data_IF_893825693591
#
_entry.id   IF_893825693591
#
_cell.length_a   1.000
_cell.length_b   1.000
_cell.length_c   1.000
_cell.angle_alpha   90.00
_cell.angle_beta   90.00
_cell.angle_gamma   90.00
#
_symmetry.space_group_name_H-M   'P 1'
#
loop_
_entity.id
_entity.type
_entity.pdbx_description
1 polymer ?
#
# COMPACT_ATOMS: atom_id res chain seq x y z
N UNK A 1 -13.85 15.65 -3.65
CA UNK A 1 -12.34 15.58 -4.22
C UNK A 1 -11.84 15.02 -3.13
N UNK A 2 -11.16 16.50 -2.09
CA UNK A 2 -10.57 16.08 -0.85
C UNK A 2 -10.52 14.83 -0.06
N UNK A 3 -12.24 14.46 0.29
CA UNK A 3 -12.84 13.50 1.57
C UNK A 3 -12.25 12.07 0.50
N UNK A 4 -12.33 11.94 -0.82
CA UNK A 4 -11.96 10.41 -0.93
C UNK A 4 -10.52 10.65 -1.52
N UNK A 5 -9.92 11.10 -1.56
CA UNK A 5 -8.21 11.43 -1.39
C UNK A 5 -7.67 11.41 -0.33
N UNK A 6 -8.26 12.22 0.91
CA UNK A 6 -7.48 11.71 2.47
C UNK A 6 -8.49 9.84 2.52
N UNK A 7 -9.32 9.99 2.20
CA UNK A 7 -9.56 8.48 2.75
C UNK A 7 -8.86 7.23 2.33
N UNK A 8 -8.79 7.75 0.91
CA UNK A 8 -7.69 6.65 0.34
C UNK A 8 -6.78 6.08 0.59
N UNK A 9 -5.91 7.74 1.31
CA UNK A 9 -4.51 7.60 1.52
C UNK A 9 -4.67 6.87 3.12
N UNK A 10 -5.71 6.93 4.43
CA UNK A 10 -5.91 6.72 5.22
C UNK A 10 -5.99 4.88 4.95
N UNK A 11 -7.48 4.60 4.42
CA UNK A 11 -7.43 3.43 4.03
C UNK A 11 -6.15 2.75 3.61
N UNK A 12 -5.57 2.98 2.40
CA UNK A 12 -4.01 2.56 2.26
C UNK A 12 -3.11 2.34 3.42
N UNK A 13 -2.99 3.32 4.31
CA UNK A 13 -2.15 3.07 5.46
C UNK A 13 -2.22 2.23 6.48
N UNK A 14 -3.97 2.35 6.78
CA UNK A 14 -4.26 1.28 7.65
C UNK A 14 -4.34 -0.21 7.28
N UNK A 15 -4.74 -0.44 6.22
CA UNK A 15 -4.68 -2.07 5.23
C UNK A 15 -3.09 -2.37 4.61
N UNK A 16 -2.05 -1.67 4.42
CA UNK A 16 -0.91 -1.84 4.65
C UNK A 16 -0.02 -2.11 5.55
N UNK A 17 0.00 -1.33 6.68
CA UNK A 17 -0.03 -2.02 8.22
C UNK A 17 -0.40 -3.02 8.73
N UNK A 18 -1.70 -3.76 8.59
CA UNK A 18 -2.03 -4.92 8.91
C UNK A 18 -1.59 -5.90 8.21
N UNK A 19 -1.38 -5.66 7.28
CA UNK A 19 -1.31 -6.83 5.96
C UNK A 19 0.40 -7.00 6.51
N UNK A 20 1.04 -6.00 6.42
CA UNK A 20 2.69 -6.29 6.60
C UNK A 20 2.69 -6.44 7.92
N UNK A 21 2.12 -6.16 8.94
CA UNK A 21 3.00 -6.31 10.60
C UNK A 21 1.87 -8.43 10.30
N UNK A 22 1.30 -8.76 9.73
CA UNK A 22 0.46 -9.93 10.26
C UNK A 22 0.94 -10.81 9.72
N UNK A 23 1.90 -10.47 8.28
CA UNK A 23 2.60 -11.61 8.11
C UNK A 23 3.74 -11.56 8.42
N UNK A 24 4.52 -10.31 9.05
CA UNK A 24 6.07 -10.50 9.41
C UNK A 24 5.97 -10.95 10.67
N UNK A 25 4.66 -10.84 11.56
CA UNK A 25 4.84 -11.28 12.75
C UNK A 25 4.52 -12.93 12.52
N UNK A 26 3.77 -13.54 11.97
CA UNK A 26 3.32 -14.92 11.71
C UNK A 26 4.57 -15.23 11.13
N UNK A 27 5.45 -14.77 10.06
CA UNK A 27 6.58 -16.03 9.09
C UNK A 27 7.90 -15.42 10.17
N UNK A 28 8.22 -14.16 10.91
CA UNK A 28 9.65 -13.81 11.61
C UNK A 28 9.38 -13.89 12.85
N UNK A 29 8.39 -13.93 13.60
CA UNK A 29 7.62 -13.40 15.02
C UNK A 29 8.35 -12.58 15.58
N UNK A 30 8.20 -12.02 16.78
CA UNK A 30 8.73 -10.80 17.34
C UNK A 30 10.18 -10.82 17.70
N UNK A 31 11.06 -10.47 16.99
CA UNK A 31 12.56 -10.01 17.28
C UNK A 31 12.98 -9.11 17.73
N UNK A 32 14.07 -8.85 18.39
CA UNK A 32 14.29 -7.54 18.56
C UNK A 32 14.41 -6.35 18.20
N UNK A 33 13.53 -5.42 19.14
CA UNK A 33 13.25 -4.18 18.26
C UNK A 33 12.29 -4.50 17.25
N UNK A 34 11.49 -5.34 17.25
CA UNK A 34 10.42 -5.82 15.70
C UNK A 34 9.78 -4.70 15.56
N UNK A 35 8.74 -3.97 16.87
CA UNK A 35 7.98 -2.94 16.78
C UNK A 35 9.24 -1.38 15.97
N UNK A 36 9.65 -1.41 16.24
CA UNK A 36 10.83 -0.42 15.92
C UNK A 36 10.92 -0.49 14.19
N UNK A 37 11.56 -1.22 13.94
CA UNK A 37 11.94 -2.43 12.73
C UNK A 37 11.17 -2.24 11.43
N UNK A 38 9.77 -2.58 12.03
CA UNK A 38 8.64 -3.02 11.57
C UNK A 38 7.92 -1.54 11.12
N UNK A 39 7.64 -0.94 12.22
CA UNK A 39 7.41 0.44 12.16
C UNK A 39 8.08 1.44 11.09
N UNK A 40 9.63 1.70 10.98
CA UNK A 40 10.68 2.38 10.12
C UNK A 40 10.51 1.72 8.56
N UNK A 41 10.65 0.63 8.39
CA UNK A 41 11.00 -0.12 7.05
C UNK A 41 9.20 0.53 6.56
N UNK A 42 8.03 -0.12 6.92
CA UNK A 42 6.62 -0.30 6.59
C UNK A 42 6.48 1.59 6.35
N UNK A 43 6.84 2.30 7.42
CA UNK A 43 6.73 3.86 6.68
C UNK A 43 7.53 4.29 5.73
N UNK A 44 8.50 3.67 5.48
CA UNK A 44 9.64 3.95 4.50
C UNK A 44 8.78 3.98 3.08
N UNK A 45 8.32 2.01 3.32
CA UNK A 45 7.74 1.68 1.84
C UNK A 45 6.45 2.12 1.61
N UNK A 46 5.56 2.56 2.78
CA UNK A 46 4.22 3.76 2.38
C UNK A 46 4.29 5.23 1.78
N UNK A 47 5.55 5.74 1.96
CA UNK A 47 5.86 6.95 1.42
C UNK A 47 6.06 6.52 0.36
N UNK A 48 6.97 5.49 -0.27
CA UNK A 48 7.54 4.87 -1.68
C UNK A 48 6.00 4.65 -2.66
N UNK A 49 4.94 3.46 -2.36
CA UNK A 49 4.01 3.72 -2.58
C UNK A 49 3.04 4.18 -3.24
N UNK A 50 3.22 5.39 -2.39
CA UNK A 50 2.01 6.72 -3.15
C UNK A 50 2.32 7.37 -4.16
N UNK A 51 3.54 8.10 -4.41
CA UNK A 51 3.83 8.04 -6.05
C UNK A 51 4.19 6.83 -6.88
N UNK A 52 4.42 5.69 -6.51
CA UNK A 52 4.75 4.83 -7.48
C UNK A 52 3.17 4.17 -8.40
N UNK A 53 1.93 4.63 -7.06
CA UNK A 53 0.60 4.19 -7.57
C UNK A 53 -0.03 5.78 -8.59
N UNK A 54 0.45 6.62 -7.99
CA UNK A 54 0.34 7.80 -8.81
C UNK A 54 0.59 7.62 -10.65
N UNK A 55 2.08 7.52 -10.23
CA UNK A 55 2.45 7.13 -11.33
C UNK A 55 1.79 5.99 -12.82
N UNK A 56 1.67 4.82 -11.65
CA UNK A 56 1.27 3.87 -12.29
C UNK A 56 -0.36 3.42 -12.21
N UNK A 57 -1.08 4.26 -11.47
CA UNK A 57 -2.60 4.43 -11.91
C UNK A 57 -3.28 4.45 -13.23
N UNK A 58 -2.60 5.68 -13.86
CA UNK A 58 -3.29 6.03 -15.17
C UNK A 58 -2.52 4.57 -16.46
N UNK A 59 -1.63 3.93 -16.35
CA UNK A 59 -1.62 2.77 -16.99
C UNK A 59 -2.04 2.05 -16.98
N UNK A 60 -2.44 1.26 -15.85
CA UNK A 60 -3.43 0.50 -15.23
C UNK A 60 -4.68 0.29 -15.57
N UNK A 61 -5.61 2.00 -15.37
CA UNK A 61 -6.74 2.11 -16.36
C UNK A 61 -6.68 2.12 -17.82
N UNK A 62 -5.85 1.96 -18.48
CA UNK A 62 -5.47 2.17 -20.29
C UNK A 62 -5.50 0.71 -20.32
N UNK A 63 -4.51 -0.01 -18.85
CA UNK A 63 -4.98 -1.51 -19.46
C UNK A 63 -5.70 -2.30 -19.67
N UNK A 64 -6.79 -1.48 -18.39
CA UNK A 64 -8.14 -2.23 -17.77
C UNK A 64 -9.71 -1.51 -18.63
N UNK A 65 -9.01 -0.74 -19.56
CA UNK A 65 -10.35 -0.13 -20.38
C UNK A 65 -9.92 -0.81 -21.76
N UNK A 66 -8.81 -1.45 -22.02
CA UNK A 66 -8.23 -2.01 -23.09
C UNK A 66 -8.92 -3.30 -22.89
N UNK A 67 -8.89 -4.29 -22.14
CA UNK A 67 -9.21 -5.34 -21.77
C UNK A 67 -10.80 -5.44 -21.79
N UNK A 68 -11.38 -4.43 -21.32
CA UNK A 68 -13.19 -4.26 -20.87
C UNK A 68 -13.65 -3.92 -22.50
N UNK A 69 -12.94 -3.31 -23.23
CA UNK A 69 -13.26 -2.47 -24.76
C UNK A 69 -13.55 -3.87 -25.69
N UNK A 70 -13.49 -4.98 -25.00
CA UNK A 70 -13.93 -6.09 -26.02
C UNK A 70 -15.30 -6.48 -25.67
N UNK A 71 -16.45 -5.82 -25.90
CA UNK A 71 -18.08 -6.02 -26.18
C UNK A 71 -18.52 -4.73 -27.32
#
# INVERSE_FOLDING_TARGET
MKQKIIGAFIMGFITTGIISFSLISINIGFIENFLFKWLKSWAIAYVIVVPVILMIAPKVNTLVSYLFREK
#
